data_IF_184267539107
#
_entry.id   IF_184267539107
#
_cell.length_a   1.000
_cell.length_b   1.000
_cell.length_c   1.000
_cell.angle_alpha   90.00
_cell.angle_beta   90.00
_cell.angle_gamma   90.00
#
_symmetry.space_group_name_H-M   'P 1'
#
loop_
_entity.id
_entity.type
_entity.pdbx_description
1 polymer ?
#
# COMPACT_ATOMS: atom_id res chain seq x y z
N UNK A 1 -26.40 -15.21 -22.73
CA UNK A 1 -25.30 -15.42 -22.84
C UNK A 1 -23.68 -16.36 -22.95
N UNK A 2 -22.96 -15.96 -24.14
CA UNK A 2 -21.99 -17.32 -24.36
C UNK A 2 -20.86 -17.33 -23.53
N UNK A 3 -19.95 -18.31 -23.51
CA UNK A 3 -18.95 -18.52 -22.45
C UNK A 3 -17.88 -17.68 -22.77
N UNK A 4 -17.95 -16.77 -24.37
CA UNK A 4 -17.06 -16.11 -24.38
C UNK A 4 -17.22 -14.70 -23.98
N UNK A 5 -18.95 -14.18 -24.14
CA UNK A 5 -19.37 -13.19 -23.54
C UNK A 5 -19.12 -13.10 -21.85
N UNK A 6 -18.90 -14.37 -21.13
CA UNK A 6 -18.59 -14.19 -19.46
C UNK A 6 -17.31 -13.90 -19.28
N UNK A 7 -16.58 -14.48 -20.44
CA UNK A 7 -14.99 -14.21 -20.19
C UNK A 7 -14.64 -12.25 -20.15
N UNK A 8 -15.54 -12.07 -21.28
CA UNK A 8 -15.45 -10.74 -22.08
C UNK A 8 -15.68 -9.48 -20.87
N UNK A 9 -16.54 -10.47 -19.88
CA UNK A 9 -17.61 -9.58 -18.44
C UNK A 9 -16.08 -9.57 -17.42
N UNK A 10 -15.57 -11.20 -17.31
CA UNK A 10 -14.69 -11.08 -16.24
C UNK A 10 -13.21 -10.48 -16.52
N UNK A 11 -13.11 -10.39 -17.55
CA UNK A 11 -11.75 -9.54 -17.48
C UNK A 11 -12.08 -8.05 -17.56
N UNK A 12 -12.84 -7.38 -17.96
CA UNK A 12 -13.08 -6.19 -17.53
C UNK A 12 -13.65 -6.03 -15.95
N UNK A 13 -13.98 -7.17 -15.36
CA UNK A 13 -13.89 -6.39 -13.94
C UNK A 13 -12.76 -6.47 -13.09
N UNK A 14 -11.42 -7.59 -13.51
CA UNK A 14 -10.07 -7.71 -13.19
C UNK A 14 -9.32 -6.95 -13.74
N UNK A 15 -9.80 -5.97 -14.73
CA UNK A 15 -9.03 -4.66 -15.18
C UNK A 15 -9.48 -3.49 -14.55
N UNK A 16 -10.54 -3.45 -14.02
CA UNK A 16 -11.42 -2.63 -13.06
C UNK A 16 -10.32 -2.32 -11.78
N UNK A 17 -10.52 -3.77 -11.31
CA UNK A 17 -9.74 -4.26 -9.89
C UNK A 17 -8.44 -3.94 -10.21
N UNK A 18 -7.53 -4.10 -11.31
CA UNK A 18 -6.23 -4.12 -11.37
C UNK A 18 -5.83 -2.23 -11.33
N UNK A 19 -6.80 -1.69 -12.21
CA UNK A 19 -6.45 -0.39 -11.76
C UNK A 19 -7.31 0.18 -10.59
N UNK A 20 -7.71 0.14 -10.12
CA UNK A 20 -8.01 0.50 -8.41
C UNK A 20 -6.72 0.18 -7.36
N UNK A 21 -6.65 -1.20 -7.80
CA UNK A 21 -5.18 -1.68 -6.47
C UNK A 21 -4.04 -0.86 -7.03
N UNK A 22 -3.65 -0.61 -8.62
CA UNK A 22 -2.82 0.36 -8.80
C UNK A 22 -2.73 1.90 -8.30
N UNK A 23 -4.12 2.34 -8.03
CA UNK A 23 -4.05 3.70 -7.89
C UNK A 23 -3.74 3.97 -6.57
N UNK A 24 -4.41 2.53 -5.41
CA UNK A 24 -4.36 2.37 -4.03
C UNK A 24 -2.95 2.38 -3.85
N UNK A 25 -2.09 1.63 -4.51
CA UNK A 25 -0.83 1.05 -4.21
C UNK A 25 0.13 2.93 -4.48
N UNK A 26 -0.13 3.48 -5.53
CA UNK A 26 0.61 5.09 -5.77
C UNK A 26 0.26 5.57 -4.19
N UNK A 27 -1.14 5.91 -3.77
CA UNK A 27 -1.17 6.34 -2.96
C UNK A 27 -0.51 6.15 -1.30
N UNK A 28 -0.73 4.84 -1.45
CA UNK A 28 0.29 4.51 -0.42
C UNK A 28 1.74 4.65 -0.31
N UNK A 29 2.03 4.38 -1.72
CA UNK A 29 3.72 4.52 -1.72
C UNK A 29 3.93 5.98 -1.44
N UNK A 30 3.09 7.14 -2.15
CA UNK A 30 3.01 8.69 -1.63
C UNK A 30 2.99 9.13 -0.17
N UNK A 31 1.74 8.07 0.46
CA UNK A 31 1.96 8.34 2.11
C UNK A 31 2.80 8.04 2.92
N UNK A 32 3.36 6.57 2.35
CA UNK A 32 4.85 6.09 3.05
C UNK A 32 5.82 7.12 2.83
N UNK A 33 5.99 7.79 1.63
CA UNK A 33 7.12 9.09 1.55
C UNK A 33 7.16 10.31 2.14
N UNK A 34 5.86 10.27 2.53
CA UNK A 34 5.41 11.53 3.33
C UNK A 34 5.60 11.71 4.44
N UNK A 35 5.67 10.28 5.02
CA UNK A 35 5.60 10.12 6.24
C UNK A 35 7.33 9.49 6.80
N UNK A 36 7.69 9.01 5.79
CA UNK A 36 9.43 9.11 6.12
C UNK A 36 10.27 10.20 6.20
N UNK A 37 9.60 11.21 5.63
CA UNK A 37 10.30 12.70 5.36
C UNK A 37 9.85 13.47 6.87
N UNK A 38 8.24 12.96 7.52
CA UNK A 38 8.27 13.48 8.81
C UNK A 38 8.64 12.94 10.04
N UNK A 39 8.92 11.45 10.12
CA UNK A 39 9.61 11.17 10.72
C UNK A 39 10.87 11.56 11.34
N UNK A 40 11.88 11.70 10.30
CA UNK A 40 13.13 12.33 10.03
C UNK A 40 12.85 13.66 10.41
N UNK A 41 12.13 14.52 10.20
CA UNK A 41 12.29 15.83 10.96
C UNK A 41 11.56 15.78 12.46
N UNK A 42 10.38 15.54 13.01
CA UNK A 42 9.97 14.64 14.36
C UNK A 42 11.39 14.54 14.88
N UNK A 43 12.35 13.73 14.47
CA UNK A 43 13.42 13.04 15.46
C UNK A 43 14.51 14.36 15.70
N UNK A 44 14.67 15.27 14.24
CA UNK A 44 15.32 16.23 14.46
C UNK A 44 14.71 17.04 15.29
N UNK A 45 13.72 17.84 15.21
CA UNK A 45 12.85 18.89 16.62
C UNK A 45 12.82 18.27 17.70
N UNK A 46 12.75 16.45 18.01
CA UNK A 46 12.88 16.06 19.46
C UNK A 46 14.20 16.19 19.68
N UNK A 47 15.07 15.97 19.10
CA UNK A 47 16.01 15.84 19.68
C UNK A 47 17.08 17.22 20.20
N UNK A 48 16.89 18.19 19.55
CA UNK A 48 16.58 19.83 19.56
C UNK A 48 15.89 20.45 20.75
N UNK A 49 14.61 19.94 20.72
CA UNK A 49 13.98 20.11 22.30
C UNK A 49 14.30 19.66 23.28
N UNK A 50 14.86 18.13 23.11
CA UNK A 50 15.46 17.39 24.21
C UNK A 50 16.47 18.43 24.78
N UNK A 51 17.26 18.57 24.14
CA UNK A 51 19.05 19.32 24.81
C UNK A 51 18.47 20.84 25.72
N UNK A 52 17.24 21.09 25.59
CA UNK A 52 16.86 22.24 26.16
C UNK A 52 15.86 21.83 27.31
N UNK A 53 15.09 21.07 27.08
CA UNK A 53 13.82 20.42 28.37
C UNK A 53 14.93 19.29 28.55
N UNK A 54 15.68 18.83 28.96
CA UNK A 54 16.40 17.68 29.55
C UNK A 54 16.68 17.93 31.02
N UNK A 55 17.24 19.80 31.78
CA UNK A 55 17.11 20.31 32.84
C UNK A 55 15.61 20.90 33.30
N UNK A 56 14.88 20.44 32.37
CA UNK A 56 13.52 21.07 32.81
C UNK A 56 12.85 19.83 34.38
N UNK A 57 12.37 20.59 35.13
CA UNK A 57 11.15 19.55 35.72
C UNK A 57 10.45 18.69 35.49
N UNK A 58 9.93 18.84 34.34
CA UNK A 58 8.89 17.90 33.68
C UNK A 58 9.58 16.98 32.78
N UNK A 59 11.11 17.03 32.56
CA UNK A 59 11.35 15.92 31.56
C UNK A 59 11.21 14.63 31.72
N UNK A 60 11.22 14.01 32.78
CA UNK A 60 10.35 12.85 32.84
C UNK A 60 9.15 12.44 31.96
N UNK A 61 7.99 13.70 32.01
CA UNK A 61 6.67 13.14 31.11
C UNK A 61 6.81 13.64 30.13
N UNK A 62 7.88 14.47 30.07
CA UNK A 62 7.74 14.48 28.37
C UNK A 62 8.49 13.46 28.04
N UNK A 63 9.41 12.65 28.23
CA UNK A 63 10.11 11.44 27.66
C UNK A 63 9.15 10.28 27.71
N UNK A 64 8.53 10.26 28.69
CA UNK A 64 7.39 9.34 28.50
C UNK A 64 6.24 9.65 27.22
N UNK A 65 5.95 10.98 27.45
CA UNK A 65 5.07 10.89 26.77
C UNK A 65 5.78 11.02 24.69
N UNK A 66 6.62 11.40 24.78
CA UNK A 66 7.81 11.37 23.54
C UNK A 66 7.95 9.73 23.13
N UNK A 67 8.02 9.01 23.69
CA UNK A 67 8.17 7.51 23.53
C UNK A 67 7.27 6.57 23.49
N UNK A 68 6.07 7.35 23.81
CA UNK A 68 4.79 6.66 23.17
C UNK A 68 4.31 7.04 22.08
N UNK A 69 4.34 8.60 21.54
CA UNK A 69 4.30 9.16 20.37
C UNK A 69 5.10 8.30 19.05
N UNK A 70 6.89 8.39 19.71
CA UNK A 70 7.63 7.23 18.49
C UNK A 70 6.81 5.96 18.34
N UNK A 71 6.35 5.64 19.12
CA UNK A 71 5.67 4.14 19.35
C UNK A 71 4.41 3.95 18.49
N UNK A 72 3.62 4.95 18.42
CA UNK A 72 2.68 4.82 17.72
C UNK A 72 2.42 5.22 16.47
N UNK A 73 3.87 6.09 15.73
CA UNK A 73 4.36 6.59 14.96
C UNK A 73 4.61 5.43 14.06
N UNK A 74 5.71 4.29 14.54
CA UNK A 74 6.05 3.07 14.03
C UNK A 74 5.21 2.44 13.54
N UNK A 75 4.08 1.95 14.46
CA UNK A 75 3.05 0.95 14.12
C UNK A 75 2.35 1.34 13.17
N UNK A 76 2.16 2.67 13.22
CA UNK A 76 1.73 3.36 12.05
C UNK A 76 2.38 3.26 10.54
N UNK A 77 3.95 3.49 10.74
CA UNK A 77 4.27 3.32 9.23
C UNK A 77 4.52 1.93 9.07
N UNK A 78 4.79 1.17 9.67
CA UNK A 78 4.86 -1.30 9.55
C UNK A 78 3.30 -0.79 8.77
N UNK A 79 2.37 -0.45 8.99
CA UNK A 79 1.27 -0.89 8.67
C UNK A 79 1.22 0.10 7.03
N UNK A 80 1.38 0.96 6.83
CA UNK A 80 1.21 1.71 5.73
C UNK A 80 2.11 1.08 4.19
N UNK A 81 4.19 0.54 5.01
CA UNK A 81 4.58 -0.50 4.52
C UNK A 81 3.94 -1.52 4.26
N UNK A 82 3.43 -2.03 4.83
CA UNK A 82 2.76 -3.89 4.77
C UNK A 82 1.98 -3.61 3.83
N UNK A 83 0.84 -2.42 4.27
CA UNK A 83 -0.44 -2.30 2.94
C UNK A 83 0.06 -2.31 1.39
N UNK A 84 1.13 -1.28 1.32
CA UNK A 84 2.12 -1.10 -0.37
C UNK A 84 2.65 -2.54 -0.21
N UNK A 85 2.86 -3.38 0.06
CA UNK A 85 3.76 -4.39 0.11
C UNK A 85 2.58 -5.80 -0.50
N UNK A 86 1.58 -5.38 -0.17
CA UNK A 86 0.16 -6.39 -0.21
C UNK A 86 -0.78 -5.72 -1.26
N UNK A 87 -0.94 -4.76 -1.45
CA UNK A 87 -0.96 -4.10 -2.77
C UNK A 87 -0.29 -4.08 -4.09
N UNK A 88 0.85 -4.87 -3.90
CA UNK A 88 1.63 -5.44 -4.89
C UNK A 88 1.69 -6.60 -5.61
N UNK A 89 1.43 -7.59 -3.94
CA UNK A 89 1.21 -8.45 -4.33
C UNK A 89 -0.15 -8.93 -5.23
N UNK A 90 -1.39 -8.48 -4.61
CA UNK A 90 -2.67 -8.39 -4.91
C UNK A 90 -2.37 -7.78 -6.84
N UNK A 91 -1.78 -6.77 -7.23
CA UNK A 91 -1.07 -6.61 -9.05
C UNK A 91 -1.04 -7.72 -9.37
N UNK A 92 0.25 -8.22 -9.26
CA UNK A 92 0.49 -9.59 -9.37
C UNK A 92 -0.48 -10.11 -9.79
N UNK A 93 -0.93 -10.67 -9.10
CA UNK A 93 -1.87 -11.80 -8.90
C UNK A 93 -3.53 -11.56 -9.92
N UNK A 94 -3.82 -9.79 -9.89
CA UNK A 94 -4.70 -9.51 -10.64
C UNK A 94 -4.32 -10.00 -12.28
N UNK A 95 -3.17 -9.38 -12.46
CA UNK A 95 -2.60 -9.20 -13.75
C UNK A 95 -2.17 -10.88 -14.20
N UNK A 96 -1.88 -11.78 -13.49
CA UNK A 96 -2.29 -13.11 -13.80
C UNK A 96 -3.22 -13.72 -14.04
N UNK A 97 -4.55 -13.60 -13.07
CA UNK A 97 -5.74 -13.65 -13.38
C UNK A 97 -6.30 -13.01 -14.70
N UNK A 98 -5.82 -12.51 -15.10
CA UNK A 98 -6.15 -11.35 -16.55
C UNK A 98 -5.70 -12.19 -17.63
N UNK A 99 -4.08 -12.52 -17.60
CA UNK A 99 -3.57 -13.33 -18.60
C UNK A 99 -4.22 -14.56 -18.95
N UNK A 100 -4.09 -15.15 -17.71
CA UNK A 100 -5.87 -16.19 -18.11
C UNK A 100 -6.20 -16.47 -18.46
N UNK A 101 -7.26 -15.77 -18.28
CA UNK A 101 -8.98 -15.42 -19.16
C UNK A 101 -8.18 -15.03 -20.31
N UNK A 102 -7.22 -14.10 -20.79
CA UNK A 102 -7.08 -13.90 -22.10
C UNK A 102 -6.53 -15.45 -22.83
N UNK A 103 -5.70 -16.05 -22.24
CA UNK A 103 -5.29 -17.24 -23.27
C UNK A 103 -6.52 -18.17 -22.92
N UNK A 104 -7.17 -18.38 -21.77
CA UNK A 104 -8.70 -19.05 -22.11
C UNK A 104 -9.84 -18.95 -23.14
N UNK A 105 -10.04 -17.27 -23.33
CA UNK A 105 -10.58 -17.02 -24.34
C UNK A 105 -9.90 -17.28 -25.76
N UNK A 106 -8.90 -17.02 -26.54
CA UNK A 106 -7.88 -17.40 -27.53
C UNK A 106 -8.35 -19.28 -27.75
N UNK A 107 -8.10 -19.77 -26.55
CA UNK A 107 -8.39 -21.48 -27.13
C UNK A 107 -10.29 -21.44 -27.17
N UNK A 108 -10.62 -21.19 -26.43
CA UNK A 108 -12.14 -20.97 -27.13
C UNK A 108 -12.45 -20.80 -28.76
N UNK A 109 -11.84 -19.36 -28.74
CA UNK A 109 -12.18 -18.84 -30.31
C UNK A 109 -11.25 -20.03 -31.17
N UNK A 110 -10.08 -20.29 -31.15
CA UNK A 110 -9.46 -21.48 -32.16
C UNK A 110 -10.02 -23.10 -31.80
N UNK A 111 -10.94 -23.27 -30.77
CA UNK A 111 -12.01 -24.53 -30.57
C UNK A 111 -13.37 -23.96 -31.30
N UNK A 112 -13.82 -23.18 -31.32
CA UNK A 112 -15.08 -22.92 -32.23
C UNK A 112 -14.42 -22.69 -34.05
N UNK A 113 -13.00 -22.53 -34.26
CA UNK A 113 -13.24 -22.66 -36.05
C UNK A 113 -12.59 -24.31 -36.36
N UNK A 114 -12.83 -24.58 -35.40
CA UNK A 114 -13.13 -26.19 -36.22
C UNK A 114 -14.30 -27.02 -36.20
#
# INVERSE_FOLDING_TARGET
>A
MTNQDRLIQKERQLLQAFEEATDNRRLAESISNDFEWYDRESLRLENSLWEILEHSRYAGEIKLNNNQQRAFRSRTFDCVIDSVVDLKKEEIRLEDEIDNIRNERRKLSLQGEK
#
